data_IF_023173965156
#
_entry.id   IF_023173965156
#
_cell.length_a   1.000
_cell.length_b   1.000
_cell.length_c   1.000
_cell.angle_alpha   90.00
_cell.angle_beta   90.00
_cell.angle_gamma   90.00
#
_symmetry.space_group_name_H-M   'P 1'
#
loop_
_entity.id
_entity.type
_entity.pdbx_description
1 polymer ?
#
# COMPACT_ATOMS: atom_id res chain seq x y z
N UNK A 1 30.11 -19.30 1.17
CA UNK A 1 29.59 -18.43 1.22
C UNK A 1 28.37 -17.83 1.68
N UNK A 2 28.24 -17.04 2.80
CA UNK A 2 27.20 -16.42 3.59
C UNK A 2 26.36 -16.68 2.81
N UNK A 3 24.84 -16.87 2.46
CA UNK A 3 23.70 -16.42 1.26
C UNK A 3 23.22 -14.85 2.37
N UNK A 4 23.30 -14.59 3.38
CA UNK A 4 23.22 -13.81 4.01
C UNK A 4 23.88 -12.40 3.38
N UNK A 5 24.77 -12.79 2.67
CA UNK A 5 26.00 -11.31 2.35
C UNK A 5 25.64 -11.30 0.74
N UNK A 6 25.05 -12.38 0.38
CA UNK A 6 24.10 -12.17 -1.37
C UNK A 6 22.70 -11.82 -0.89
N UNK A 7 21.83 -11.70 -0.13
CA UNK A 7 21.22 -11.64 0.33
C UNK A 7 20.79 -9.79 0.05
N UNK A 8 21.60 -8.78 0.71
CA UNK A 8 21.96 -7.37 0.62
C UNK A 8 22.70 -6.95 -0.38
N UNK A 9 22.96 -7.89 -1.64
CA UNK A 9 23.42 -7.70 -2.85
C UNK A 9 22.09 -7.63 -3.82
N UNK A 10 21.84 -9.10 -3.47
CA UNK A 10 20.43 -9.51 -4.63
C UNK A 10 19.42 -8.67 -3.97
N UNK A 11 19.16 -7.89 -3.26
CA UNK A 11 17.96 -7.41 -2.87
C UNK A 11 17.23 -6.71 -3.68
N UNK A 12 15.71 -6.91 -4.26
CA UNK A 12 15.21 -5.93 -5.07
C UNK A 12 15.70 -4.76 -5.15
N UNK A 13 16.18 -3.93 -6.00
CA UNK A 13 15.96 -2.69 -6.39
C UNK A 13 14.79 -2.55 -6.83
N UNK A 14 13.85 -1.40 -6.34
CA UNK A 14 12.60 -1.29 -6.70
C UNK A 14 12.83 0.07 -7.86
N UNK A 15 12.85 -0.76 -8.98
CA UNK A 15 13.01 0.43 -10.37
C UNK A 15 12.20 1.37 -10.53
N UNK A 16 11.30 1.85 -9.92
CA UNK A 16 10.22 2.15 -9.77
C UNK A 16 9.93 3.23 -8.27
N UNK A 17 9.75 4.63 -8.95
CA UNK A 17 9.42 5.54 -7.53
C UNK A 17 7.90 5.06 -7.60
N UNK A 18 7.84 4.67 -5.65
CA UNK A 18 6.56 4.86 -5.36
C UNK A 18 5.60 5.99 -5.63
N UNK A 19 4.56 5.90 -5.85
CA UNK A 19 3.74 6.79 -6.14
C UNK A 19 2.97 7.39 -5.39
N UNK A 20 3.64 9.14 -5.15
CA UNK A 20 3.07 9.97 -3.88
C UNK A 20 1.72 10.37 -3.89
N UNK A 21 0.77 10.20 -4.79
CA UNK A 21 -0.70 10.11 -4.70
C UNK A 21 -1.34 9.35 -5.95
N UNK A 22 -2.47 8.89 -5.46
CA UNK A 22 -3.47 7.82 -6.15
C UNK A 22 -4.11 8.20 -7.72
N UNK A 23 -5.00 7.67 -7.97
CA UNK A 23 -5.44 8.39 -9.56
C UNK A 23 -6.45 9.45 -9.43
N UNK A 24 -6.67 9.86 -8.31
CA UNK A 24 -7.68 11.15 -7.91
C UNK A 24 -7.09 11.98 -7.39
N UNK A 25 -5.51 12.04 -7.43
CA UNK A 25 -4.64 13.41 -7.20
C UNK A 25 -4.59 13.37 -5.88
N UNK A 26 -4.92 12.59 -4.86
CA UNK A 26 -5.09 12.90 -3.47
C UNK A 26 -3.60 12.10 -2.29
N UNK A 27 -2.87 12.53 -1.87
CA UNK A 27 -1.65 11.39 -1.14
C UNK A 27 -2.47 10.58 -0.71
N UNK A 28 -0.78 9.64 -1.17
CA UNK A 28 -1.35 8.39 -0.19
C UNK A 28 -1.05 7.92 1.44
N UNK A 29 -1.62 7.46 1.84
CA UNK A 29 -1.40 7.02 3.27
C UNK A 29 -0.68 5.68 3.53
N UNK A 30 0.72 5.99 4.29
CA UNK A 30 1.61 4.66 4.07
C UNK A 30 1.45 4.69 5.46
N UNK A 31 1.49 3.17 5.77
CA UNK A 31 2.24 2.48 7.18
C UNK A 31 3.05 1.67 7.67
N UNK A 32 3.80 1.58 8.11
CA UNK A 32 4.25 0.15 8.65
C UNK A 32 4.40 0.03 9.92
N UNK A 33 4.17 -1.71 9.99
CA UNK A 33 3.85 -1.75 11.90
C UNK A 33 5.12 -1.41 12.17
N UNK A 34 5.40 -1.39 13.56
CA UNK A 34 6.60 -0.96 14.29
C UNK A 34 7.31 -2.73 14.88
N UNK A 35 8.18 -2.73 13.78
CA UNK A 35 8.91 -3.87 13.82
C UNK A 35 9.86 -4.03 12.22
N UNK A 36 8.94 -3.81 10.86
CA UNK A 36 9.53 -3.95 9.89
C UNK A 36 8.70 -5.23 9.19
N UNK A 37 7.73 -5.87 9.85
CA UNK A 37 7.42 -6.91 9.87
C UNK A 37 5.47 -6.45 8.78
N UNK A 38 5.00 -5.82 8.55
CA UNK A 38 3.94 -5.55 7.60
C UNK A 38 3.94 -3.67 7.60
N UNK A 39 2.96 -3.71 6.13
CA UNK A 39 2.56 -2.51 5.61
C UNK A 39 1.08 -2.02 5.30
N UNK A 40 0.79 -1.12 5.28
CA UNK A 40 -0.84 -0.30 4.26
C UNK A 40 -0.49 0.49 3.62
N UNK A 41 -0.75 0.51 2.89
CA UNK A 41 -1.74 1.40 1.52
C UNK A 41 -2.59 2.07 1.95
N UNK A 42 -3.05 3.22 1.48
CA UNK A 42 -4.65 3.64 1.59
C UNK A 42 -4.63 4.80 0.54
N UNK A 43 -5.47 4.81 -0.26
CA UNK A 43 -6.44 5.75 -0.80
C UNK A 43 -7.37 5.88 -0.41
N UNK A 44 -7.44 7.26 -0.71
CA UNK A 44 -8.93 8.28 -0.28
C UNK A 44 -9.67 7.59 -1.40
N UNK A 45 -9.51 7.25 -2.41
CA UNK A 45 -10.56 7.26 -3.55
C UNK A 45 -11.00 8.20 -4.17
N UNK A 46 -12.32 8.11 -4.97
CA UNK A 46 -13.22 9.53 -5.35
C UNK A 46 -13.68 9.94 -4.25
N UNK A 47 -13.68 10.04 -3.02
CA UNK A 47 -14.03 10.90 -2.07
C UNK A 47 -13.13 12.35 -1.92
N UNK A 48 -11.53 12.05 -2.19
CA UNK A 48 -10.58 12.49 -1.55
C UNK A 48 -10.31 12.42 -0.12
N UNK A 49 -11.22 11.91 0.79
CA UNK A 49 -10.81 12.61 2.28
C UNK A 49 -9.81 11.43 2.95
N UNK A 50 -8.91 12.01 3.63
CA UNK A 50 -7.91 11.24 4.22
C UNK A 50 -8.43 9.58 4.81
N UNK A 51 -7.50 8.32 3.59
CA UNK A 51 -8.22 7.30 4.35
C UNK A 51 -8.16 6.70 5.88
N UNK A 52 -8.98 6.00 5.94
CA UNK A 52 -8.74 5.53 7.29
C UNK A 52 -8.16 3.82 7.16
N UNK A 53 -6.82 4.03 7.64
CA UNK A 53 -6.37 2.29 7.44
C UNK A 53 -6.81 1.44 8.77
N UNK A 54 -7.24 1.68 9.75
CA UNK A 54 -7.85 0.87 11.02
C UNK A 54 -9.58 0.86 10.58
N UNK A 55 -10.18 2.06 9.88
CA UNK A 55 -11.27 1.89 9.89
C UNK A 55 -11.78 2.33 8.84
N UNK A 56 -11.65 2.13 7.10
CA UNK A 56 -12.01 2.81 5.98
C UNK A 56 -13.22 3.03 5.95
N UNK A 57 -13.44 4.25 5.26
CA UNK A 57 -14.42 4.31 4.86
C UNK A 57 -15.06 3.83 3.28
N UNK A 58 -16.47 3.50 2.80
CA UNK A 58 -16.72 3.01 2.11
C UNK A 58 -16.30 3.14 0.31
N UNK A 59 -15.49 4.14 0.37
CA UNK A 59 -15.33 4.95 -0.83
C UNK A 59 -13.00 4.95 -0.54
N UNK A 60 -12.51 4.70 0.40
CA UNK A 60 -11.25 4.35 0.82
C UNK A 60 -10.83 2.90 -0.09
N UNK A 61 -9.73 2.91 -0.29
CA UNK A 61 -9.21 1.50 -0.97
C UNK A 61 -7.78 1.25 0.24
N UNK A 62 -7.69 0.08 0.86
CA UNK A 62 -6.42 -0.07 1.48
C UNK A 62 -6.17 -1.65 0.96
N UNK A 63 -4.84 -1.46 0.52
CA UNK A 63 -3.82 -2.85 0.78
C UNK A 63 -2.99 -2.72 1.72
N UNK A 64 -2.90 -4.17 2.34
CA UNK A 64 -2.18 -4.19 3.41
C UNK A 64 -1.10 -5.76 2.97
N UNK A 65 0.39 -6.06 3.23
CA UNK A 65 1.00 -7.23 3.45
C UNK A 65 0.41 -7.88 1.85
N UNK A 66 -0.10 -7.39 0.71
CA UNK A 66 0.36 -8.16 -0.38
C UNK A 66 -1.22 -8.42 -0.94
N UNK A 67 -2.63 -8.10 0.05
CA UNK A 67 -3.68 -7.91 -0.43
C UNK A 67 -4.58 -6.88 0.22
N UNK A 68 -5.76 -6.38 -0.65
CA UNK A 68 -6.49 -5.21 -0.41
C UNK A 68 -7.47 -6.10 0.65
N UNK A 69 -7.55 -5.59 1.69
CA UNK A 69 -8.47 -5.31 2.98
C UNK A 69 -10.25 -4.24 2.73
N UNK A 70 -10.02 -3.55 1.65
CA UNK A 70 -10.67 -2.79 1.13
C UNK A 70 -10.71 -2.75 -0.29
N UNK A 71 -11.44 -2.61 -1.34
CA UNK A 71 -11.58 -2.62 -2.38
C UNK A 71 -12.59 -1.61 -3.14
N UNK A 72 -12.48 -1.26 -4.36
CA UNK A 72 -12.98 0.09 -4.74
C UNK A 72 -14.33 -0.82 -5.30
N UNK A 73 -15.62 0.26 -5.02
CA UNK A 73 -16.86 -0.44 -5.32
C UNK A 73 -17.27 -0.17 -6.54
N UNK A 74 -17.19 -1.59 -7.32
CA UNK A 74 -17.22 -1.73 -8.51
C UNK A 74 -16.51 -2.24 -9.78
N UNK A 75 -15.90 -2.29 -8.53
CA UNK A 75 -14.33 -3.94 -9.14
C UNK A 75 -14.42 -4.77 -8.32
N UNK A 76 -15.23 -5.97 -8.96
CA UNK A 76 -15.65 -7.03 -8.63
C UNK A 76 -15.25 -7.99 -9.63
N UNK A 77 -14.26 -8.70 -10.28
CA UNK A 77 -13.43 -9.85 -10.75
C UNK A 77 -12.20 -9.80 -10.70
N UNK A 78 -11.44 -11.20 -10.72
CA UNK A 78 -11.83 -12.77 -10.70
C UNK A 78 -11.37 -13.68 -9.89
#
# INVERSE_FOLDING_TARGET
>A
MDADLMAGVLSPTYIRTLPRTDGWSTPLLFEVHRGGNGYAVGSAGPNRTSPGLAAPDADDIVFRDGAFTQSPKGIQTQ
#
